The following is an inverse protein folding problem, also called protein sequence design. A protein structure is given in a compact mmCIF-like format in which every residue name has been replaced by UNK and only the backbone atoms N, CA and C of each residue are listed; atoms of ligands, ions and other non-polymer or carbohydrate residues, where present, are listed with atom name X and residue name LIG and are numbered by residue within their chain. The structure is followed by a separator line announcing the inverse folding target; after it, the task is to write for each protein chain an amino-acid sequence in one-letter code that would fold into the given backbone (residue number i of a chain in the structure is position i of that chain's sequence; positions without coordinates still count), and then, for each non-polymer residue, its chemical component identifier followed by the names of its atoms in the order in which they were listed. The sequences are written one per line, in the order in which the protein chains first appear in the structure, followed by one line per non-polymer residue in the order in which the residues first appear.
data_IF_391638216667
#
_entry.id   IF_391638216667
#
_cell.length_a   1.000
_cell.length_b   1.000
_cell.length_c   1.000
_cell.angle_alpha   90.00
_cell.angle_beta   90.00
_cell.angle_gamma   90.00
#
_symmetry.space_group_name_H-M   'P 1'
#
loop_
_entity.id
_entity.type
_entity.pdbx_description
1 polymer ?
#
# COMPACT_ATOMS: atom_id res chain seq x y z
N UNK A 1 8.95 -20.67 -12.14
CA UNK A 1 9.05 -20.70 -11.16
C UNK A 1 10.16 -19.87 -10.07
N UNK A 2 11.44 -19.35 -10.41
CA UNK A 2 12.30 -18.41 -9.40
C UNK A 2 11.45 -16.99 -9.11
N UNK A 3 10.58 -17.20 -10.60
CA UNK A 3 10.09 -15.18 -10.38
C UNK A 3 8.66 -15.47 -9.31
N UNK A 4 7.84 -16.77 -9.69
CA UNK A 4 6.78 -17.01 -8.61
C UNK A 4 7.10 -17.10 -7.32
N UNK A 5 8.21 -17.47 -7.08
CA UNK A 5 8.63 -17.13 -5.14
C UNK A 5 9.15 -16.07 -4.93
N UNK A 6 10.00 -15.42 -5.92
CA UNK A 6 10.17 -13.58 -5.36
C UNK A 6 9.18 -13.08 -4.98
N UNK A 7 7.81 -13.43 -6.25
CA UNK A 7 6.72 -12.08 -6.18
C UNK A 7 6.15 -12.82 -4.94
N UNK A 8 6.02 -14.14 -4.60
CA UNK A 8 5.37 -14.36 -3.23
C UNK A 8 5.77 -14.10 -1.79
N UNK A 9 7.16 -14.07 -1.87
CA UNK A 9 8.15 -13.70 -0.80
C UNK A 9 7.56 -12.00 -0.52
N UNK A 10 7.53 -10.88 -1.85
CA UNK A 10 7.30 -9.76 -1.78
C UNK A 10 5.64 -9.41 -1.62
N UNK A 11 4.86 -10.38 -1.87
CA UNK A 11 3.01 -10.29 -0.93
C UNK A 11 3.65 -10.65 -0.23
N UNK A 12 4.13 -11.48 0.90
CA UNK A 12 4.03 -11.94 2.06
C UNK A 12 4.56 -10.62 2.75
N UNK A 13 5.65 -10.14 2.08
CA UNK A 13 6.47 -8.80 2.69
C UNK A 13 5.23 -7.40 3.00
N UNK A 14 4.49 -6.90 1.71
CA UNK A 14 3.37 -6.11 2.04
C UNK A 14 2.34 -6.54 3.07
N UNK A 15 2.12 -7.68 3.21
CA UNK A 15 1.24 -8.04 4.03
C UNK A 15 1.62 -8.01 5.73
N UNK A 16 3.01 -8.27 5.75
CA UNK A 16 3.52 -7.96 6.68
C UNK A 16 4.21 -6.18 7.33
N UNK A 17 3.70 -5.47 6.44
CA UNK A 17 4.16 -4.24 6.52
C UNK A 17 2.59 -3.60 6.81
N UNK A 18 1.95 -4.45 6.20
CA UNK A 18 0.01 -4.27 6.84
C UNK A 18 -0.25 -4.45 7.61
N UNK A 19 0.11 -5.35 8.28
CA UNK A 19 -0.08 -5.74 10.13
C UNK A 19 0.55 -4.79 10.36
N UNK A 20 2.02 -4.28 10.86
CA UNK A 20 2.55 -3.01 11.58
C UNK A 20 1.92 -2.11 11.66
N UNK A 21 1.30 -1.57 10.37
CA UNK A 21 0.35 -0.53 10.00
C UNK A 21 -1.00 -0.52 10.86
N UNK A 22 -1.64 -1.27 10.47
CA UNK A 22 -2.73 -2.22 11.39
C UNK A 22 -2.20 -2.17 13.24
N UNK A 23 -1.34 -2.29 13.74
CA UNK A 23 -1.01 -2.02 14.94
C UNK A 23 -0.73 -0.80 15.27
N UNK A 24 -0.16 0.15 14.29
CA UNK A 24 0.11 0.92 14.87
C UNK A 24 -1.19 2.34 14.80
N UNK A 25 -1.91 1.76 14.15
CA UNK A 25 -3.37 2.61 14.22
C UNK A 25 -3.94 2.30 15.21
N UNK A 26 -4.46 0.74 15.76
CA UNK A 26 -4.88 0.36 16.97
C UNK A 26 -4.52 0.58 18.33
N UNK A 27 -3.05 1.15 17.90
CA UNK A 27 -2.53 1.65 19.71
C UNK A 27 -2.55 3.13 19.32
N UNK A 28 -3.30 3.94 18.53
CA UNK A 28 -3.35 4.84 18.18
C UNK A 28 -2.21 6.02 17.89
N UNK A 29 -1.15 5.61 17.12
CA UNK A 29 -0.11 6.04 16.60
C UNK A 29 -0.37 6.36 15.35
N UNK A 30 -1.19 6.31 14.63
CA UNK A 30 -1.19 6.63 13.39
C UNK A 30 -2.87 6.25 13.09
N UNK A 31 -3.17 7.45 12.38
CA UNK A 31 -4.58 7.65 11.43
C UNK A 31 -4.85 6.50 10.55
N UNK A 32 -6.09 5.76 10.61
CA UNK A 32 -6.25 4.67 9.37
C UNK A 32 -5.64 5.34 7.82
N UNK A 33 -5.98 6.85 7.61
CA UNK A 33 -5.64 7.03 6.64
C UNK A 33 -4.04 7.62 6.02
N UNK A 34 -3.25 7.83 7.42
CA UNK A 34 -2.04 7.98 7.26
C UNK A 34 -1.26 6.64 7.28
N UNK A 35 -1.71 5.77 7.71
CA UNK A 35 -1.48 4.20 7.39
C UNK A 35 -1.60 3.56 6.30
N UNK A 36 -2.59 3.76 5.95
CA UNK A 36 -3.12 3.72 4.28
C UNK A 36 -2.63 3.95 3.19
N UNK A 37 -1.69 5.25 3.47
CA UNK A 37 -0.88 5.95 2.70
C UNK A 37 0.25 5.36 2.62
N UNK A 38 1.08 5.13 3.70
CA UNK A 38 2.49 4.38 4.06
C UNK A 38 2.31 3.42 3.24
N UNK A 39 1.24 2.29 3.68
CA UNK A 39 1.64 1.16 2.57
C UNK A 39 1.51 1.39 1.45
N UNK A 40 0.45 2.05 0.81
CA UNK A 40 0.12 2.19 -0.43
C UNK A 40 1.95 2.94 -1.17
N UNK A 41 2.42 3.61 -0.34
CA UNK A 41 3.97 4.09 -1.27
C UNK A 41 4.94 3.18 -0.95
N UNK A 42 4.75 1.97 0.39
CA UNK A 42 5.67 0.84 0.13
C UNK A 42 4.85 0.03 -0.93
N UNK A 43 4.12 -0.21 -0.89
CA UNK A 43 3.71 -1.30 -1.84
C UNK A 43 4.14 -0.85 -3.94
N UNK A 44 3.81 0.19 -3.74
CA UNK A 44 4.03 0.93 -5.28
C UNK A 44 6.14 0.62 -5.66
N UNK A 45 6.90 1.00 -4.13
CA UNK A 45 7.95 1.18 -4.59
C UNK A 45 8.26 -0.29 -4.42
N UNK A 46 7.45 -1.41 -3.98
CA UNK A 46 7.64 -3.43 -4.16
C UNK A 46 7.10 -3.08 -5.92
N UNK A 47 6.12 -3.34 -6.23
CA UNK A 47 5.55 -3.31 -7.89
C UNK A 47 6.37 -2.96 -8.61
N UNK A 48 7.20 -1.41 -8.57
CA UNK A 48 7.95 -0.87 -9.51
C UNK A 48 9.54 -1.43 -9.86
N UNK A 49 9.71 -1.92 -8.30
CA UNK A 49 10.97 -2.69 -8.41
C UNK A 49 10.85 -4.40 -9.18
N UNK A 50 10.04 -5.33 -8.72
CA UNK A 50 9.40 -6.11 -9.74
C UNK A 50 8.87 -6.46 -11.11
N UNK A 51 8.28 -4.99 -11.49
CA UNK A 51 8.00 -5.37 -13.20
C UNK A 51 9.69 -4.51 -13.73
N UNK A 52 10.48 -3.73 -13.03
CA UNK A 52 11.86 -3.47 -13.61
C UNK A 52 12.62 -5.02 -13.86
N UNK A 53 13.02 -5.54 -12.54
CA UNK A 53 13.87 -7.11 -12.11
C UNK A 53 13.22 -7.83 -13.70
N UNK A 54 11.78 -8.08 -13.60
CA UNK A 54 11.92 -9.09 -14.62
C UNK A 54 10.65 -8.79 -16.12
N UNK A 55 11.34 -7.25 -16.18
CA UNK A 55 11.13 -6.71 -17.62
C UNK A 55 9.31 -7.14 -18.11
N UNK A 56 8.90 -6.69 -16.83
CA UNK A 56 7.25 -6.60 -17.22
C UNK A 56 6.57 -6.00 -16.48
N UNK A 57 5.24 -5.10 -16.60
CA UNK A 57 4.46 -4.76 -15.38
C UNK A 57 3.55 -5.86 -14.60
N UNK A 58 3.27 -6.62 -15.42
CA UNK A 58 2.58 -7.81 -15.26
C UNK A 58 3.09 -8.52 -14.04
N UNK A 59 4.53 -8.48 -13.91
CA UNK A 59 4.96 -9.34 -12.61
C UNK A 59 4.44 -8.82 -11.28
N UNK A 60 3.98 -7.53 -11.39
CA UNK A 60 3.29 -6.70 -10.13
C UNK A 60 1.77 -7.05 -9.85
N UNK A 61 1.17 -7.12 -10.79
CA UNK A 61 0.49 -7.52 -11.08
C UNK A 61 -0.14 -8.52 -9.52
N UNK A 62 -0.02 -9.60 -8.53
CA UNK A 62 -0.24 -9.94 -7.63
C UNK A 62 0.16 -9.01 -6.25
N UNK A 63 1.37 -7.89 -6.61
CA UNK A 63 1.69 -7.12 -5.43
C UNK A 63 0.39 -5.95 -5.62
N UNK A 64 -0.06 -5.69 -6.78
CA UNK A 64 -1.34 -5.04 -7.15
C UNK A 64 -2.76 -5.30 -6.09
N UNK A 65 -2.73 -6.12 -6.33
CA UNK A 65 -3.82 -7.02 -5.65
C UNK A 65 -3.88 -6.92 -4.18
N UNK A 66 -2.60 -7.26 -3.77
CA UNK A 66 -2.60 -7.66 -2.01
C UNK A 66 -2.50 -6.22 -1.30
N UNK A 67 -1.89 -5.05 -2.33
CA UNK A 67 -2.14 -3.77 -1.80
C UNK A 67 -3.48 -2.88 -1.69
N UNK A 68 -4.44 -3.41 -2.44
CA UNK A 68 -5.59 -2.87 -2.16
C UNK A 68 -6.21 -3.35 -1.55
N UNK A 69 -6.07 -4.73 -1.36
CA UNK A 69 -6.80 -5.39 0.03
C UNK A 69 -6.59 -5.19 0.94
N UNK A 70 -5.21 -4.90 1.37
CA UNK A 70 -4.45 -4.45 2.58
C UNK A 70 -5.24 -2.99 2.94
N UNK A 71 -4.97 -2.29 1.95
CA UNK A 71 -5.06 -0.89 1.89
C UNK A 71 -6.40 -0.81 2.17
N UNK A 72 -7.27 -1.39 2.10
CA UNK A 72 -8.83 -1.21 2.24
C UNK A 72 -9.41 -1.89 3.44
N UNK A 73 -8.92 -2.74 3.97
CA UNK A 73 -8.85 -3.56 5.64
C UNK A 73 -8.19 -2.24 6.37
N UNK A 74 -7.29 -1.39 6.37
CA UNK A 74 -6.83 -0.38 7.36
C UNK A 74 -7.48 0.78 7.08
N UNK A 75 -7.76 1.37 5.99
CA UNK A 75 -8.99 1.96 5.43
C UNK A 75 -10.22 2.27 4.53
N UNK A 76 -11.04 1.50 4.99
CA UNK A 76 -11.99 1.21 3.91
C UNK A 76 -12.57 2.63 2.98
N UNK A 77 -12.18 4.04 3.25
CA UNK A 77 -12.55 5.14 2.69
C UNK A 77 -11.47 5.73 1.72
N UNK A 78 -9.82 4.78 1.24
CA UNK A 78 -9.19 4.89 1.04
C UNK A 78 -8.76 5.75 -0.45
N UNK A 79 -10.17 4.83 -1.04
CA UNK A 79 -10.02 5.95 -2.63
C UNK A 79 -10.56 6.84 -2.55
N UNK A 80 -11.67 7.38 -1.61
CA UNK A 80 -11.77 8.54 -1.48
C UNK A 80 -11.13 9.56 -0.94
N UNK A 81 -10.34 9.33 0.22
CA UNK A 81 -9.06 10.00 0.61
C UNK A 81 -7.96 10.47 -0.27
N UNK A 82 -7.68 9.00 -1.09
CA UNK A 82 -6.36 9.31 -2.21
C UNK A 82 -6.74 10.43 -3.23
N UNK A 83 -7.99 9.92 -3.86
CA UNK A 83 -8.63 11.67 -4.49
C UNK A 83 -9.01 12.82 -3.87
N UNK A 84 -9.32 12.88 -2.21
CA UNK A 84 -9.11 14.33 -2.10
C UNK A 84 -7.34 14.51 -1.75
N UNK A 85 -6.63 13.59 -1.64
CA UNK A 85 -5.03 14.39 -1.52
C UNK A 85 -4.56 14.66 -2.99
N UNK A 86 -4.78 14.42 -3.68
CA UNK A 86 -4.49 14.60 -5.19
C UNK A 86 -5.30 15.97 -5.94
N UNK A 87 -6.86 15.85 -5.21
CA UNK A 87 -7.30 17.33 -5.35
C UNK A 87 -7.28 18.39 -4.66
N UNK A 88 -6.68 18.12 -3.26
CA UNK A 88 -6.16 18.95 -2.17
C UNK A 88 -4.70 20.16 -2.98
N UNK A 89 -4.66 21.35 -2.70
CA UNK A 89 -3.75 22.48 -2.95
C UNK A 89 -3.33 23.24 -1.52
N UNK A 90 -2.23 22.71 -0.97
CA UNK A 90 -1.63 21.84 -1.53
C UNK A 90 -1.87 20.02 -1.42
N UNK A 91 -1.02 19.54 -1.62
CA UNK A 91 -1.47 17.37 -1.68
C UNK A 91 -0.96 17.27 -0.54
N UNK A 92 -1.52 16.89 0.72
CA UNK A 92 -1.19 16.58 1.73
C UNK A 92 -2.17 15.44 2.29
N UNK A 93 -2.09 15.24 3.78
CA UNK A 93 -3.25 14.29 4.40
C UNK A 93 -3.75 15.57 5.22
N UNK A 94 -4.87 15.31 4.61
CA UNK A 94 -6.07 16.57 5.31
C UNK A 94 -6.49 15.84 6.81
N UNK A 95 -6.00 16.57 7.72
CA UNK A 95 -6.26 16.33 9.18
C UNK A 95 -7.70 16.78 9.48
N UNK A 96 -8.58 15.94 9.50
CA UNK A 96 -9.90 16.21 10.26
C UNK A 96 -9.76 17.32 11.15
N UNK A 97 -10.17 18.47 11.28
CA UNK A 97 -10.33 18.98 12.86
C UNK A 97 -11.48 18.80 13.03
#
# INVERSE_FOLDING_TARGET
MESEFAINRLVQKVKEYADGRSESVSRGAETPRLAALLLQKYGLGIADAIATIYDTPRAADPIFQILDEETMKIDPQWKEHNQIRWTSKPADIAVDK
#
